data_IF_124728020488
#
_entry.id   IF_124728020488
#
_cell.length_a   1.000
_cell.length_b   1.000
_cell.length_c   1.000
_cell.angle_alpha   90.00
_cell.angle_beta   90.00
_cell.angle_gamma   90.00
#
_symmetry.space_group_name_H-M   'P 1'
#
loop_
_entity.id
_entity.type
_entity.pdbx_description
1 polymer ?
#
# COMPACT_ATOMS: atom_id res chain seq x y z
N UNK A 1 -1.60 17.61 13.52
CA UNK A 1 -1.66 18.54 12.87
C UNK A 1 -0.84 18.73 11.08
N UNK A 2 -1.52 18.98 10.45
CA UNK A 2 -1.61 19.01 9.09
C UNK A 2 -0.84 20.72 8.98
N UNK A 3 0.81 20.51 8.95
CA UNK A 3 1.51 21.59 8.73
C UNK A 3 1.10 22.53 6.77
N UNK A 4 0.56 23.50 7.08
CA UNK A 4 0.50 24.15 6.22
C UNK A 4 1.76 24.58 5.44
N UNK A 5 0.90 24.41 3.97
CA UNK A 5 2.38 24.18 2.82
C UNK A 5 3.21 25.32 3.36
N UNK A 6 3.07 26.45 2.98
CA UNK A 6 3.70 27.70 3.91
C UNK A 6 4.93 27.54 4.66
N UNK A 7 4.50 26.92 6.04
CA UNK A 7 5.53 26.59 6.90
C UNK A 7 6.38 25.08 6.74
N UNK A 8 6.35 24.44 5.62
CA UNK A 8 7.30 23.39 5.15
C UNK A 8 8.33 23.68 4.81
N UNK A 9 9.06 25.20 4.23
CA UNK A 9 10.23 25.94 3.73
C UNK A 9 10.72 25.84 4.96
N UNK A 10 10.50 26.82 6.07
CA UNK A 10 10.33 27.16 7.27
C UNK A 10 10.63 26.26 8.06
N UNK A 11 9.98 25.02 8.25
CA UNK A 11 10.42 23.58 8.89
C UNK A 11 12.12 23.06 8.52
N UNK A 12 12.49 23.14 7.20
CA UNK A 12 13.01 22.30 6.70
C UNK A 12 14.61 23.47 7.12
N UNK A 13 14.22 24.81 6.99
CA UNK A 13 15.71 25.54 7.62
C UNK A 13 15.46 25.24 8.79
N UNK A 14 14.78 25.57 9.57
CA UNK A 14 14.99 24.86 10.88
C UNK A 14 15.79 23.66 11.35
N UNK A 15 15.37 22.43 10.45
CA UNK A 15 16.16 21.37 10.19
C UNK A 15 17.46 21.25 10.19
N UNK A 16 17.69 22.51 9.23
CA UNK A 16 19.10 22.28 8.95
C UNK A 16 20.09 23.32 10.24
N UNK A 17 19.36 23.91 10.79
CA UNK A 17 20.20 24.62 12.26
C UNK A 17 20.01 23.60 13.28
N UNK A 18 19.35 22.81 13.39
CA UNK A 18 20.07 21.93 14.78
C UNK A 18 21.10 21.33 14.62
N UNK A 19 22.03 21.55 16.11
CA UNK A 19 23.43 21.69 16.61
C UNK A 19 23.76 19.81 16.21
N UNK A 20 24.72 19.45 16.02
CA UNK A 20 25.42 18.19 16.15
C UNK A 20 24.80 17.48 16.98
N UNK A 21 25.05 18.20 18.19
CA UNK A 21 24.70 16.85 19.56
C UNK A 21 23.22 16.61 19.67
N UNK A 22 22.14 17.48 18.93
CA UNK A 22 21.04 17.44 19.17
C UNK A 22 20.67 15.93 18.09
N UNK A 23 21.44 16.76 16.63
CA UNK A 23 21.25 15.25 15.61
C UNK A 23 21.59 14.12 15.62
N UNK A 24 22.74 13.88 16.68
CA UNK A 24 23.21 12.62 17.39
C UNK A 24 22.34 12.40 18.17
N UNK A 25 21.26 12.77 19.20
CA UNK A 25 20.66 12.18 20.07
C UNK A 25 19.28 11.98 19.76
N UNK A 26 19.00 12.48 18.37
CA UNK A 26 18.15 12.68 17.27
C UNK A 26 18.61 10.82 16.81
N UNK A 27 19.74 10.89 16.25
CA UNK A 27 19.92 9.61 15.58
C UNK A 27 20.11 8.18 16.20
N UNK A 28 20.21 8.35 17.49
CA UNK A 28 20.33 7.25 18.72
C UNK A 28 18.76 6.88 18.50
N UNK A 29 18.14 7.71 18.89
CA UNK A 29 16.55 7.86 19.21
C UNK A 29 16.12 7.36 17.98
N UNK A 30 16.45 7.88 16.95
CA UNK A 30 16.07 7.21 15.67
C UNK A 30 15.96 5.74 15.22
N UNK A 31 17.42 5.24 15.61
CA UNK A 31 17.56 3.78 15.32
C UNK A 31 16.85 2.88 16.35
N UNK A 32 17.10 3.26 17.51
CA UNK A 32 15.72 2.59 18.66
C UNK A 32 14.66 2.47 18.36
N UNK A 33 14.09 3.29 18.00
CA UNK A 33 12.20 3.38 17.23
C UNK A 33 12.43 2.48 16.20
N UNK A 34 13.34 2.71 15.05
CA UNK A 34 13.60 1.95 13.83
C UNK A 34 13.60 -0.25 14.68
N UNK A 35 14.78 -0.03 15.36
CA UNK A 35 14.44 -1.20 15.90
C UNK A 35 13.29 -2.02 16.31
N UNK A 36 12.71 -1.14 17.24
CA UNK A 36 11.44 -1.64 17.89
C UNK A 36 10.49 -1.58 16.95
N UNK A 37 10.33 -0.80 16.15
CA UNK A 37 9.36 -1.29 14.61
C UNK A 37 9.74 -2.22 13.82
N UNK A 38 10.82 -2.39 13.67
CA UNK A 38 11.27 -4.13 13.13
C UNK A 38 10.83 -5.13 14.00
N UNK A 39 11.00 -5.23 15.19
CA UNK A 39 10.77 -5.98 15.79
C UNK A 39 9.45 -6.42 15.92
N UNK A 40 8.37 -5.84 15.99
CA UNK A 40 7.17 -5.68 16.33
C UNK A 40 6.75 -6.06 14.75
N UNK A 41 7.08 -5.24 13.30
CA UNK A 41 7.03 -6.08 12.28
C UNK A 41 7.25 -7.55 11.95
N UNK A 42 8.27 -7.95 11.84
CA UNK A 42 8.62 -9.87 12.40
C UNK A 42 7.80 -10.48 13.26
N UNK A 43 7.44 -9.92 14.36
CA UNK A 43 6.28 -10.67 15.52
C UNK A 43 5.28 -10.66 14.41
N UNK A 44 4.77 -9.77 14.11
CA UNK A 44 3.25 -9.41 13.29
C UNK A 44 3.21 -10.58 11.79
N UNK A 45 4.34 -10.88 11.31
CA UNK A 45 4.45 -11.34 10.34
C UNK A 45 4.62 -12.77 10.67
N UNK A 46 5.37 -13.31 11.28
CA UNK A 46 5.48 -14.45 12.07
C UNK A 46 3.91 -15.22 12.68
N UNK A 47 3.41 -14.17 12.78
CA UNK A 47 2.02 -14.53 13.87
C UNK A 47 1.08 -14.72 12.42
N UNK A 48 1.05 -14.18 11.36
CA UNK A 48 0.23 -14.19 10.58
C UNK A 48 0.35 -15.36 9.90
N UNK A 49 2.29 -16.05 9.35
CA UNK A 49 2.32 -16.76 9.02
C UNK A 49 2.31 -18.46 9.50
N UNK A 50 2.13 -18.37 11.13
CA UNK A 50 1.79 -19.18 11.68
C UNK A 50 0.16 -19.62 11.59
N UNK A 51 -0.59 -18.27 11.25
CA UNK A 51 -2.44 -18.61 10.70
C UNK A 51 -2.60 -19.64 9.81
N UNK A 52 -3.39 -20.84 10.83
CA UNK A 52 -4.10 -22.00 9.83
C UNK A 52 -5.71 -21.51 8.85
N UNK A 53 -4.86 -21.20 7.25
CA UNK A 53 -5.81 -20.45 6.31
C UNK A 53 -6.97 -21.53 6.13
N UNK A 54 -7.34 -22.71 6.78
CA UNK A 54 -8.03 -23.60 6.38
C UNK A 54 -8.52 -24.09 4.89
N UNK A 55 -7.54 -24.06 4.16
CA UNK A 55 -6.95 -24.35 2.86
C UNK A 55 -7.29 -23.33 1.66
N UNK A 56 -7.31 -22.09 2.30
CA UNK A 56 -7.31 -21.06 1.78
C UNK A 56 -6.15 -20.50 1.72
N UNK A 57 -5.54 -18.89 1.08
CA UNK A 57 -4.81 -18.67 0.56
C UNK A 57 -4.33 -17.69 1.90
N UNK A 58 -3.23 -18.09 2.95
CA UNK A 58 -2.61 -17.23 3.68
C UNK A 58 -2.02 -15.89 3.14
N UNK A 59 -2.68 -14.74 3.92
CA UNK A 59 -2.49 -13.28 3.30
C UNK A 59 -0.73 -13.29 3.41
N UNK A 60 -0.15 -13.61 4.15
CA UNK A 60 1.28 -13.16 4.38
C UNK A 60 1.98 -14.04 3.51
N UNK A 61 1.70 -14.88 3.30
CA UNK A 61 2.26 -16.12 2.13
C UNK A 61 2.20 -14.85 1.01
N UNK A 62 1.27 -14.55 0.55
CA UNK A 62 0.81 -13.98 -0.43
C UNK A 62 1.35 -12.67 -1.04
N UNK A 63 1.31 -11.89 0.46
CA UNK A 63 2.36 -10.50 -0.32
C UNK A 63 3.61 -10.70 -0.37
N UNK A 64 4.31 -11.52 0.92
CA UNK A 64 5.48 -12.17 0.75
C UNK A 64 6.03 -12.72 -0.66
N UNK A 65 5.08 -13.59 -1.33
CA UNK A 65 5.72 -14.07 -2.65
C UNK A 65 5.24 -12.85 -3.96
N UNK A 66 4.12 -12.00 -3.90
CA UNK A 66 3.91 -10.21 -4.41
C UNK A 66 5.09 -9.64 -4.53
N UNK A 67 5.47 -9.59 -3.22
CA UNK A 67 7.16 -8.43 -3.10
C UNK A 67 8.26 -9.01 -3.99
N UNK A 68 8.46 -9.95 -4.26
CA UNK A 68 9.27 -10.63 -5.19
C UNK A 68 9.43 -10.17 -6.55
N UNK A 69 7.73 -9.91 -6.55
CA UNK A 69 7.54 -9.85 -8.54
C UNK A 69 7.43 -8.27 -8.50
N UNK A 70 7.22 -7.59 -7.53
CA UNK A 70 7.14 -5.96 -8.04
C UNK A 70 8.43 -5.40 -8.21
N UNK A 71 8.08 -4.42 -9.47
CA UNK A 71 9.20 -3.32 -9.51
C UNK A 71 9.80 -2.36 -8.10
N UNK A 72 10.86 -1.88 -8.08
CA UNK A 72 11.19 -0.84 -7.29
C UNK A 72 10.43 0.46 -6.85
N UNK A 73 9.55 0.83 -8.51
CA UNK A 73 8.79 1.50 -9.00
C UNK A 73 7.14 1.83 -8.98
N UNK A 74 7.03 0.12 -8.38
CA UNK A 74 5.48 -0.42 -8.77
C UNK A 74 4.90 0.92 -8.04
N UNK A 75 3.34 0.62 -8.71
CA UNK A 75 2.31 1.39 -8.30
C UNK A 75 1.56 0.58 -7.98
N UNK A 76 1.05 0.30 -6.50
CA UNK A 76 -0.11 -0.76 -5.49
C UNK A 76 -1.10 -0.24 -5.19
N UNK A 77 -2.69 -0.08 -6.12
CA UNK A 77 -3.94 0.52 -5.82
C UNK A 77 -4.81 -0.52 -5.20
N UNK A 78 -5.24 0.30 -4.22
CA UNK A 78 -6.12 -0.77 -2.94
C UNK A 78 -7.87 -0.09 -3.04
N UNK A 79 -8.58 -0.94 -2.56
CA UNK A 79 -10.11 -0.13 -2.47
C UNK A 79 -10.69 -0.28 -1.00
N UNK A 80 -11.20 0.28 -0.52
CA UNK A 80 -11.70 0.10 0.35
C UNK A 80 -12.28 -1.57 0.95
N UNK A 81 -11.83 -1.83 2.22
CA UNK A 81 -11.68 -3.54 2.57
C UNK A 81 -10.59 -4.03 3.27
N UNK A 82 -10.73 -4.89 3.98
CA UNK A 82 -10.16 -5.69 4.44
C UNK A 82 -8.80 -5.75 3.69
N UNK A 83 -8.42 -6.10 2.56
CA UNK A 83 -7.33 -6.47 2.21
C UNK A 83 -6.67 -5.47 1.81
N UNK A 84 -7.21 -3.63 1.97
CA UNK A 84 -6.86 -2.67 1.97
C UNK A 84 -5.60 -2.41 3.06
N UNK A 85 -5.99 -3.10 4.80
CA UNK A 85 -5.76 -2.71 5.33
C UNK A 85 -4.68 -4.26 5.47
N UNK A 86 -4.77 -5.18 5.35
CA UNK A 86 -3.51 -6.59 4.71
C UNK A 86 -2.75 -5.92 3.95
N UNK A 87 -3.16 -4.95 3.02
CA UNK A 87 -2.12 -4.61 1.74
C UNK A 87 -0.80 -3.78 2.71
N UNK A 88 -1.60 -2.60 3.32
CA UNK A 88 -0.44 -2.21 3.84
C UNK A 88 -0.25 -2.45 5.09
N UNK A 89 -0.41 -3.61 5.83
CA UNK A 89 0.17 -4.14 7.05
C UNK A 89 1.31 -5.18 6.76
N UNK A 90 1.21 -6.16 5.31
CA UNK A 90 2.04 -7.26 4.62
C UNK A 90 2.90 -6.80 3.83
N UNK A 91 2.67 -6.29 2.93
CA UNK A 91 2.68 -5.03 1.80
C UNK A 91 4.01 -4.37 1.88
N UNK A 92 5.91 -4.45 1.57
CA UNK A 92 6.68 -3.51 1.59
C UNK A 92 6.60 -2.42 0.41
N UNK A 93 6.14 -1.43 0.65
CA UNK A 93 6.46 -0.39 -0.11
C UNK A 93 7.20 0.43 -0.13
N UNK A 94 8.27 0.88 -1.15
CA UNK A 94 9.54 1.71 -0.55
C UNK A 94 9.96 2.60 -1.41
N UNK A 95 9.11 3.12 -2.23
CA UNK A 95 9.03 4.24 -3.09
C UNK A 95 7.98 4.85 -2.50
N UNK A 96 7.83 6.36 -3.07
CA UNK A 96 7.08 7.12 -2.75
C UNK A 96 6.05 7.51 -4.07
N UNK A 97 4.70 7.30 -3.12
CA UNK A 97 3.33 7.31 -4.19
C UNK A 97 3.47 6.15 -4.67
N UNK A 98 3.92 5.15 -3.84
CA UNK A 98 3.84 3.35 -4.64
C UNK A 98 3.17 2.73 -3.95
N UNK A 99 2.10 3.15 -2.65
CA UNK A 99 0.75 2.97 -2.56
C UNK A 99 -0.69 3.94 -2.39
N UNK A 100 -1.45 3.76 -3.04
CA UNK A 100 -2.51 4.24 -3.66
C UNK A 100 -4.02 3.85 -3.26
N UNK A 101 -4.37 4.34 -2.33
CA UNK A 101 -5.85 4.39 -1.82
C UNK A 101 -7.06 5.16 -1.72
N UNK A 102 -7.77 5.36 -1.44
CA UNK A 102 -9.31 6.13 -1.59
C UNK A 102 -9.45 6.93 0.02
N UNK A 103 -8.50 7.22 0.55
CA UNK A 103 -8.56 7.51 2.19
C UNK A 103 -8.83 8.30 2.64
N UNK A 104 -9.96 9.49 2.27
CA UNK A 104 -10.84 10.43 2.49
C UNK A 104 -12.13 9.80 2.96
N UNK A 105 -12.93 9.19 1.48
CA UNK A 105 -14.18 8.71 1.42
C UNK A 105 -14.09 7.16 1.32
N UNK A 106 -12.85 6.81 1.29
CA UNK A 106 -12.71 5.10 1.49
C UNK A 106 -13.86 4.34 0.32
N UNK A 107 -14.34 4.99 -0.53
CA UNK A 107 -15.34 3.85 -1.47
C UNK A 107 -15.03 2.88 -1.91
N UNK A 108 -16.04 1.68 -1.90
CA UNK A 108 -15.88 0.54 -2.71
C UNK A 108 -15.84 0.91 -3.67
N UNK A 109 -15.26 0.18 -5.07
CA UNK A 109 -14.97 0.05 -6.12
C UNK A 109 -14.23 0.83 -6.85
N UNK A 110 -13.57 1.88 -5.79
CA UNK A 110 -12.62 3.15 -6.74
C UNK A 110 -11.36 2.33 -7.20
N UNK A 111 -11.01 1.15 -6.74
CA UNK A 111 -9.73 0.55 -7.14
C UNK A 111 -9.59 0.05 -8.73
N UNK A 112 -10.29 -0.27 -9.17
CA UNK A 112 -10.45 -1.06 -10.66
C UNK A 112 -10.52 0.31 -11.69
N UNK A 113 -10.90 1.12 -11.60
CA UNK A 113 -11.01 2.47 -12.71
C UNK A 113 -9.45 3.30 -12.28
N UNK A 114 -9.20 3.32 -10.79
CA UNK A 114 -7.64 4.09 -10.29
C UNK A 114 -6.76 3.11 -10.80
N UNK A 115 -6.71 2.00 -10.70
CA UNK A 115 -5.34 1.35 -11.72
C UNK A 115 -5.20 1.43 -13.04
N UNK A 116 -6.67 1.57 -13.77
CA UNK A 116 -6.91 2.05 -15.33
C UNK A 116 -6.12 3.68 -15.56
N UNK A 117 -6.49 4.74 -14.69
CA UNK A 117 -5.97 5.83 -14.73
C UNK A 117 -4.71 6.15 -14.27
N UNK A 118 -4.31 5.35 -13.11
CA UNK A 118 -2.67 5.48 -12.64
C UNK A 118 -1.63 4.36 -14.15
N UNK A 119 -1.87 3.68 -14.57
CA UNK A 119 -1.37 3.21 -15.26
C UNK A 119 -1.41 4.39 -16.81
N UNK A 120 -2.29 4.67 -17.27
CA UNK A 120 -1.73 5.75 -18.06
C UNK A 120 -1.18 7.04 -17.94
N UNK A 121 -1.19 7.63 -16.87
CA UNK A 121 -0.59 8.49 -16.48
C UNK A 121 0.80 7.76 -16.47
N UNK A 122 0.79 6.63 -15.96
CA UNK A 122 2.61 6.01 -15.87
C UNK A 122 2.55 4.71 -17.16
N UNK A 123 2.72 5.00 -17.69
CA UNK A 123 2.37 3.91 -18.75
C UNK A 123 3.43 2.82 -18.96
N UNK A 124 5.02 3.26 -18.30
CA UNK A 124 6.36 2.28 -18.20
C UNK A 124 6.61 1.78 -16.92
N UNK A 125 5.15 2.25 -15.74
CA UNK A 125 5.55 1.88 -14.36
C UNK A 125 4.47 0.55 -14.42
N UNK A 126 4.80 -0.44 -13.42
CA UNK A 126 4.30 -1.98 -12.94
C UNK A 126 2.92 -1.43 -12.17
N UNK A 127 1.90 -1.64 -12.32
CA UNK A 127 0.50 -0.92 -12.07
C UNK A 127 -0.29 -1.86 -11.98
N UNK A 128 -1.06 -2.28 -10.27
CA UNK A 128 -1.68 -3.49 -9.96
C UNK A 128 -2.46 -3.12 -9.00
N UNK A 129 -3.79 -3.30 -8.92
CA UNK A 129 -4.36 -3.53 -7.99
C UNK A 129 -5.52 -4.76 -6.97
N UNK A 130 -5.18 -4.49 -5.62
CA UNK A 130 -5.43 -5.41 -4.80
C UNK A 130 -7.44 -4.74 -4.65
N UNK A 131 -8.10 -6.03 -4.84
CA UNK A 131 -9.52 -5.23 -5.12
C UNK A 131 -10.31 -6.58 -4.51
N UNK A 132 -11.40 -6.47 -3.63
CA UNK A 132 -12.25 -7.02 -3.17
C UNK A 132 -13.05 -7.76 -4.15
N UNK A 133 -13.77 -9.00 -3.85
CA UNK A 133 -15.01 -9.61 -4.57
C UNK A 133 -16.32 -8.62 -4.55
N UNK A 134 -16.74 -7.57 -3.50
CA UNK A 134 -17.59 -6.79 -3.90
C UNK A 134 -17.53 -4.95 -4.73
N UNK A 135 -15.86 -5.16 -4.53
CA UNK A 135 -15.74 -3.72 -5.03
C UNK A 135 -15.28 -4.23 -6.77
N UNK A 136 -15.22 -5.21 -7.31
CA UNK A 136 -15.22 -5.67 -8.29
C UNK A 136 -16.52 -5.97 -8.75
N UNK A 137 -17.59 -6.28 -8.27
CA UNK A 137 -18.95 -6.32 -8.71
C UNK A 137 -19.26 -5.15 -9.28
N UNK A 138 -18.98 -3.85 -8.62
CA UNK A 138 -19.23 -2.15 -8.71
C UNK A 138 -18.71 -1.87 -10.02
N UNK A 139 -17.44 -1.81 -9.91
CA UNK A 139 -16.36 -1.09 -11.11
C UNK A 139 -15.33 -2.63 -11.86
N UNK A 140 -16.25 -3.42 -11.48
CA UNK A 140 -15.11 -4.33 -12.65
C UNK A 140 -15.43 -4.63 -14.10
N UNK A 141 -16.40 -3.80 -14.24
CA UNK A 141 -16.55 -3.54 -15.96
C UNK A 141 -15.29 -2.86 -16.82
N UNK A 142 -14.83 -1.52 -15.69
CA UNK A 142 -14.00 -0.58 -16.33
C UNK A 142 -12.38 -1.74 -16.32
N UNK A 143 -12.16 -2.92 -16.28
CA UNK A 143 -11.45 -3.97 -16.95
C UNK A 143 -11.04 -3.78 -18.48
N UNK A 144 -12.53 -3.73 -18.84
CA UNK A 144 -13.16 -4.12 -20.29
C UNK A 144 -11.95 -2.55 -20.73
N UNK A 145 -12.03 -1.83 -19.97
CA UNK A 145 -11.26 -0.33 -20.48
C UNK A 145 -9.66 -0.35 -20.77
N UNK A 146 -9.40 -1.12 -19.53
CA UNK A 146 -8.06 -1.64 -19.57
C UNK A 146 -7.49 -2.46 -20.71
N UNK A 147 -8.70 -3.27 -21.12
CA UNK A 147 -8.21 -4.39 -21.93
C UNK A 147 -8.17 -3.38 -23.92
N UNK A 148 -9.12 -3.05 -23.90
CA UNK A 148 -9.42 -2.05 -24.87
C UNK A 148 -8.00 -1.38 -24.78
N UNK A 149 -8.05 -0.49 -24.30
CA UNK A 149 -6.48 0.35 -24.27
C UNK A 149 -5.40 -0.27 -23.92
N UNK A 150 -5.21 -1.67 -24.00
CA UNK A 150 -4.09 -2.50 -24.11
C UNK A 150 -3.26 -2.04 -22.81
N UNK A 151 -3.49 -2.15 -21.43
CA UNK A 151 -2.54 -0.95 -20.52
C UNK A 151 -1.83 -1.80 -19.89
N UNK A 152 -1.98 -3.08 -19.90
CA UNK A 152 -0.96 -3.83 -19.17
C UNK A 152 -1.26 -4.08 -17.37
N UNK A 153 -2.10 -3.65 -17.22
CA UNK A 153 -2.74 -3.48 -15.99
C UNK A 153 -3.00 -4.98 -14.87
N UNK A 154 -2.53 -5.28 -13.74
CA UNK A 154 -3.07 -6.22 -13.08
C UNK A 154 -4.27 -6.31 -11.54
N UNK A 155 -5.25 -7.13 -11.98
CA UNK A 155 -5.46 -7.05 -10.71
C UNK A 155 -5.71 -8.05 -10.13
N UNK A 156 -5.35 -8.27 -8.65
CA UNK A 156 -5.45 -9.53 -7.48
C UNK A 156 -6.78 -9.32 -6.97
N UNK A 157 -7.61 -10.33 -6.94
CA UNK A 157 -9.04 -10.36 -6.60
C UNK A 157 -9.13 -11.36 -5.32
N UNK A 158 -9.09 -10.25 -4.09
CA UNK A 158 -9.47 -10.82 -2.44
C UNK A 158 -10.78 -11.37 -2.76
N UNK A 159 -11.21 -12.52 -3.04
CA UNK A 159 -12.59 -13.51 -2.51
C UNK A 159 -12.26 -13.77 -1.67
N UNK A 160 -13.10 -13.43 -0.69
CA UNK A 160 -13.59 -14.04 0.75
C UNK A 160 -15.13 -14.55 0.86
N UNK A 161 -15.95 -13.79 -0.64
CA UNK A 161 -17.08 -14.39 -0.14
C UNK A 161 -18.41 -13.55 0.55
N UNK A 162 -17.87 -12.97 0.97
CA UNK A 162 -18.15 -11.76 1.80
C UNK A 162 -18.15 -10.58 1.73
N UNK A 163 -19.24 -9.12 2.38
CA UNK A 163 -18.98 -8.01 2.45
C UNK A 163 -19.07 -7.88 3.71
N UNK A 164 -17.68 -7.50 4.51
CA UNK A 164 -17.54 -7.28 5.91
C UNK A 164 -16.05 -6.45 6.02
N UNK A 165 -16.21 -5.36 6.01
CA UNK A 165 -14.94 -4.71 6.84
C UNK A 165 -15.11 -4.97 8.15
N UNK A 166 -13.76 -5.13 8.73
CA UNK A 166 -14.00 -4.71 10.22
C UNK A 166 -14.43 -3.71 10.72
#
# INVERSE_FOLDING_TARGET
>A
HCLDPPALPELLYRLHEVPNDAKSSLNARSQSVAKVIAKSKAELRDSWLQHNSKARVNPAVFFNALAKYLDSQAMVVTGHGIHQALTAELLPINNPRGFIGPTSFNAMGYCVPAVNAIKLANPHKQVLGIVGDGAMIINGMEALTAAREKLGTIYCLFNNSRQGSP
#
